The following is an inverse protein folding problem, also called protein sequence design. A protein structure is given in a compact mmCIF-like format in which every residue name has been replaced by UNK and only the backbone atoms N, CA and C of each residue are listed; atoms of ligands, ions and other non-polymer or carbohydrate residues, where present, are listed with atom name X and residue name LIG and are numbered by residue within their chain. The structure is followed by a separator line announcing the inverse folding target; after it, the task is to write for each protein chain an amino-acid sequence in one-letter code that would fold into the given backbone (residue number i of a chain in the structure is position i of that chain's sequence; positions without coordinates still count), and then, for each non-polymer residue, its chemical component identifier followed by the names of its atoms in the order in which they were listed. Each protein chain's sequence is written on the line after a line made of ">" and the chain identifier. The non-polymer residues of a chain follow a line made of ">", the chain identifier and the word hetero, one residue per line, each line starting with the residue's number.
data_IF_406305063737
#
_entry.id   IF_406305063737
#
_cell.length_a   1.000
_cell.length_b   1.000
_cell.length_c   1.000
_cell.angle_alpha   90.00
_cell.angle_beta   90.00
_cell.angle_gamma   90.00
#
_symmetry.space_group_name_H-M   'P 1'
#
loop_
_entity.id
_entity.type
_entity.pdbx_description
1 polymer ?
#
# COMPACT_ATOMS: atom_id res chain seq x y z
N UNK A 1 5.63 35.16 38.32
CA UNK A 1 5.54 35.62 36.76
C UNK A 1 6.18 34.51 36.11
N UNK A 2 5.40 33.06 35.94
CA UNK A 2 6.26 31.64 35.31
C UNK A 2 5.73 32.13 33.77
N UNK A 3 6.45 32.32 32.61
CA UNK A 3 6.63 32.20 31.53
C UNK A 3 6.47 30.67 31.16
N UNK A 4 5.36 30.70 30.46
CA UNK A 4 4.21 29.64 30.26
C UNK A 4 5.39 29.66 28.46
N UNK A 5 6.39 28.53 28.74
CA UNK A 5 6.96 27.87 27.32
C UNK A 5 6.14 27.96 26.49
N UNK A 6 5.37 28.27 25.90
CA UNK A 6 4.92 28.04 24.40
C UNK A 6 5.52 27.29 23.44
N UNK A 7 5.82 26.09 23.98
CA UNK A 7 6.25 24.94 22.52
C UNK A 7 4.98 25.47 21.07
N UNK A 8 5.79 26.12 20.18
CA UNK A 8 4.99 26.19 19.20
C UNK A 8 4.32 25.14 18.99
N UNK A 9 3.07 24.18 19.23
CA UNK A 9 2.82 22.87 18.62
C UNK A 9 3.17 22.88 16.62
N UNK A 10 4.41 21.68 16.66
CA UNK A 10 4.84 21.80 15.56
C UNK A 10 3.78 21.88 14.34
N UNK A 11 3.85 22.46 13.43
CA UNK A 11 2.98 22.63 12.26
C UNK A 11 2.46 21.68 11.76
N UNK A 12 1.17 20.50 11.91
CA UNK A 12 1.12 19.57 11.50
C UNK A 12 2.16 18.78 9.84
N UNK A 13 2.64 18.17 10.23
CA UNK A 13 4.19 17.71 9.24
C UNK A 13 2.78 16.84 7.87
N UNK A 14 3.17 17.79 6.74
CA UNK A 14 1.79 17.29 5.60
C UNK A 14 1.75 15.78 5.37
N UNK A 15 0.86 15.30 5.00
CA UNK A 15 0.89 14.42 5.16
C UNK A 15 1.60 13.47 3.97
N UNK A 16 2.62 12.74 4.09
CA UNK A 16 3.50 12.53 3.01
C UNK A 16 2.71 11.02 2.00
N UNK A 17 1.57 10.94 1.62
CA UNK A 17 0.35 10.26 1.02
C UNK A 17 1.56 9.77 -0.22
N UNK A 18 1.76 10.79 -1.06
CA UNK A 18 2.22 10.62 -2.16
C UNK A 18 3.62 9.70 -2.09
N UNK A 19 4.34 9.76 -1.43
CA UNK A 19 5.86 9.13 -0.89
C UNK A 19 5.41 7.59 -0.47
N UNK A 20 4.56 7.14 0.08
CA UNK A 20 3.89 5.90 0.70
C UNK A 20 3.21 5.35 -0.66
N UNK A 21 2.50 5.72 -1.71
CA UNK A 21 1.74 5.14 -2.84
C UNK A 21 3.10 4.94 -3.65
N UNK A 22 4.02 5.51 -3.52
CA UNK A 22 5.41 5.63 -4.67
C UNK A 22 6.30 4.32 -3.77
N UNK A 23 6.04 4.26 -2.95
CA UNK A 23 6.81 2.76 -1.93
C UNK A 23 6.06 1.83 -2.06
N UNK A 24 4.69 1.59 -1.87
CA UNK A 24 3.52 0.54 -2.14
C UNK A 24 3.94 0.19 -3.83
N UNK A 25 4.08 1.48 -4.80
CA UNK A 25 4.08 1.03 -5.91
C UNK A 25 5.42 -0.26 -6.28
N UNK A 26 6.10 0.82 -5.80
CA UNK A 26 7.82 0.12 -5.98
C UNK A 26 7.75 -1.33 -5.61
N UNK A 27 7.29 -1.69 -4.21
CA UNK A 27 7.52 -2.91 -3.76
C UNK A 27 6.54 -3.88 -4.11
N UNK A 28 5.31 -3.39 -4.35
CA UNK A 28 4.29 -4.40 -5.52
C UNK A 28 5.06 -4.67 -7.09
N UNK A 29 5.85 -3.48 -7.49
CA UNK A 29 6.47 -3.84 -9.25
C UNK A 29 7.51 -5.10 -8.45
N UNK A 30 8.51 -5.13 -7.11
CA UNK A 30 9.50 -6.23 -6.45
C UNK A 30 8.56 -7.12 -6.78
N UNK A 31 7.17 -7.61 -5.88
CA UNK A 31 6.67 -8.39 -5.56
C UNK A 31 6.52 -8.98 -6.91
N UNK A 32 5.48 -8.20 -7.65
CA UNK A 32 5.25 -9.26 -9.38
C UNK A 32 6.35 -9.15 -10.24
N UNK A 33 7.16 -8.73 -9.52
CA UNK A 33 8.48 -9.65 -10.64
C UNK A 33 8.84 -10.82 -10.35
N UNK A 34 8.99 -10.59 -8.84
CA UNK A 34 9.25 -12.45 -8.22
C UNK A 34 8.30 -13.40 -8.39
N UNK A 35 7.02 -13.08 -8.26
CA UNK A 35 5.98 -14.12 -8.66
C UNK A 35 5.83 -14.31 -10.38
N UNK A 36 6.41 -13.76 -11.22
CA UNK A 36 6.50 -13.81 -12.41
C UNK A 36 7.48 -14.47 -13.00
N UNK A 37 8.48 -14.12 -12.54
CA UNK A 37 9.94 -14.13 -13.56
C UNK A 37 10.69 -15.23 -12.25
N UNK A 38 10.37 -15.48 -11.04
CA UNK A 38 11.57 -16.00 -10.21
C UNK A 38 10.27 -17.70 -10.22
N UNK A 39 9.21 -17.34 -9.38
CA UNK A 39 8.37 -19.00 -9.26
C UNK A 39 8.58 -19.11 -10.18
N UNK A 40 8.21 -18.95 -11.24
CA UNK A 40 8.28 -19.41 -12.49
C UNK A 40 9.25 -20.64 -13.13
N UNK A 41 10.83 -19.41 -13.12
CA UNK A 41 11.91 -20.19 -13.17
C UNK A 41 12.07 -21.23 -12.37
N UNK A 42 11.89 -21.38 -10.86
CA UNK A 42 11.73 -22.01 -9.71
C UNK A 42 10.94 -23.19 -10.31
N UNK A 43 10.07 -23.10 -10.70
CA UNK A 43 8.73 -24.30 -10.87
C UNK A 43 9.45 -24.82 -12.37
N UNK A 44 10.07 -24.42 -12.99
CA UNK A 44 10.66 -24.76 -14.26
C UNK A 44 11.78 -25.87 -14.74
N UNK A 45 12.46 -25.35 -12.94
CA UNK A 45 13.64 -26.01 -13.06
C UNK A 45 13.15 -27.21 -11.67
N UNK A 46 12.14 -27.22 -11.01
CA UNK A 46 11.50 -28.34 -9.72
C UNK A 46 11.03 -28.53 -11.18
N UNK A 47 11.02 -28.83 -12.64
CA UNK A 47 10.15 -30.06 -13.17
C UNK A 47 8.91 -29.32 -12.94
N UNK A 48 7.81 -29.24 -12.28
CA UNK A 48 6.77 -28.87 -12.04
C UNK A 48 5.61 -28.05 -13.11
N UNK A 49 7.04 -27.25 -14.13
CA UNK A 49 6.68 -26.88 -15.24
C UNK A 49 6.97 -26.73 -16.25
N UNK A 50 6.04 -27.16 -17.65
CA UNK A 50 7.06 -27.46 -18.71
C UNK A 50 8.46 -26.21 -19.03
N UNK A 51 9.34 -26.30 -19.98
CA UNK A 51 10.02 -25.36 -20.33
C UNK A 51 9.20 -23.98 -21.46
N UNK A 52 9.01 -22.60 -20.79
CA UNK A 52 8.26 -21.63 -21.70
C UNK A 52 8.69 -21.50 -22.90
N UNK A 53 8.25 -21.71 -24.10
CA UNK A 53 8.58 -21.18 -25.65
C UNK A 53 8.74 -19.69 -25.57
N UNK A 54 10.24 -19.54 -25.85
CA UNK A 54 10.57 -18.00 -26.02
C UNK A 54 9.83 -17.43 -26.99
N UNK A 55 8.91 -18.09 -27.91
CA UNK A 55 8.65 -17.17 -28.86
C UNK A 55 6.97 -16.76 -28.51
N UNK A 56 6.60 -17.29 -27.53
CA UNK A 56 5.22 -17.15 -26.86
C UNK A 56 5.29 -16.92 -25.81
N UNK A 57 6.24 -15.90 -24.88
CA UNK A 57 6.63 -15.29 -23.32
C UNK A 57 5.13 -14.74 -23.15
N UNK A 58 4.39 -15.95 -21.89
CA UNK A 58 3.13 -14.86 -21.38
C UNK A 58 3.43 -14.39 -20.64
N UNK A 59 4.91 -14.82 -19.54
CA UNK A 59 5.48 -13.58 -18.65
C UNK A 59 5.12 -12.72 -18.45
N UNK A 60 5.07 -11.54 -19.46
CA UNK A 60 5.29 -10.16 -19.54
C UNK A 60 3.86 -9.68 -19.16
N UNK A 61 2.59 -10.49 -19.39
CA UNK A 61 1.04 -10.64 -19.00
C UNK A 61 1.17 -10.73 -18.18
N UNK A 62 1.49 -12.11 -17.16
CA UNK A 62 1.45 -11.77 -16.34
C UNK A 62 1.78 -11.14 -15.20
N UNK A 63 3.10 -11.36 -15.43
CA UNK A 63 3.75 -9.53 -14.92
C UNK A 63 2.56 -8.60 -14.74
N UNK A 64 2.20 -7.96 -15.73
CA UNK A 64 1.41 -6.78 -15.94
C UNK A 64 -0.37 -6.96 -15.32
N UNK A 65 -0.72 -8.68 -15.02
CA UNK A 65 -1.78 -8.91 -14.50
C UNK A 65 -1.66 -8.60 -13.13
N UNK A 66 -0.62 -9.39 -12.77
CA UNK A 66 -0.44 -9.72 -10.82
C UNK A 66 0.22 -8.42 -10.02
N UNK A 67 0.92 -7.66 -11.09
CA UNK A 67 1.21 -6.11 -10.64
C UNK A 67 0.12 -5.18 -10.36
N UNK A 68 -1.20 -5.29 -11.65
CA UNK A 68 -2.27 -4.33 -11.53
C UNK A 68 -3.32 -4.99 -10.59
N UNK A 69 -2.99 -6.12 -10.09
CA UNK A 69 -4.42 -7.30 -8.93
C UNK A 69 -3.76 -6.62 -7.68
N UNK A 70 -2.46 -6.40 -7.42
CA UNK A 70 -2.16 -5.75 -5.80
C UNK A 70 -1.99 -4.25 -5.77
N UNK A 71 -1.85 -3.93 -6.51
CA UNK A 71 -2.02 -2.65 -6.92
C UNK A 71 -3.92 -2.21 -6.33
N UNK A 72 -4.53 -2.79 -7.01
CA UNK A 72 -5.83 -2.61 -6.69
C UNK A 72 -6.07 -3.31 -4.68
N UNK A 73 -5.34 -4.16 -4.56
CA UNK A 73 -6.00 -4.92 -3.37
C UNK A 73 -5.21 -3.83 -2.15
N UNK A 74 -3.74 -3.23 -2.38
CA UNK A 74 -3.81 -2.08 -1.88
C UNK A 74 -4.49 -0.71 -1.70
N UNK A 75 -4.69 -0.73 -2.89
CA UNK A 75 -5.75 0.17 -2.90
C UNK A 75 -6.99 0.58 -2.27
N UNK A 76 -7.85 -1.01 -1.76
CA UNK A 76 -8.78 -1.46 -1.13
C UNK A 76 -8.47 -1.30 -0.01
N UNK A 77 -7.22 -1.81 0.26
CA UNK A 77 -6.95 -1.84 1.75
C UNK A 77 -6.68 -0.12 2.48
N UNK A 78 -6.19 0.38 1.72
CA UNK A 78 -6.13 1.89 2.11
C UNK A 78 -6.62 2.20 2.19
N UNK A 79 -8.33 2.41 1.28
CA UNK A 79 -9.82 2.65 1.51
C UNK A 79 -10.21 2.46 2.29
N UNK A 80 -10.32 1.50 3.08
CA UNK A 80 -10.83 0.36 3.81
C UNK A 80 -10.24 1.27 5.42
N UNK A 81 -9.02 1.48 5.89
CA UNK A 81 -8.39 2.13 6.55
C UNK A 81 -8.56 3.73 6.42
N UNK A 82 -9.12 4.06 5.69
CA UNK A 82 -9.40 6.06 5.29
C UNK A 82 -10.73 5.67 6.07
N UNK A 83 -11.32 4.84 5.72
CA UNK A 83 -13.02 4.91 6.23
C UNK A 83 -13.03 4.38 7.80
N UNK A 84 -12.34 3.66 8.26
CA UNK A 84 -12.26 3.26 9.84
C UNK A 84 -11.55 4.83 10.50
N UNK A 85 -10.74 5.59 9.74
CA UNK A 85 -10.07 6.40 10.11
C UNK A 85 -10.58 7.76 10.56
N UNK A 86 -11.66 7.63 9.60
CA UNK A 86 -12.89 9.25 9.49
C UNK A 86 -13.87 8.47 10.31
N UNK A 87 -14.46 7.30 10.89
CA UNK A 87 -15.16 7.04 11.55
C UNK A 87 -14.88 7.15 12.92
N UNK A 88 -13.78 7.05 13.49
CA UNK A 88 -12.70 7.64 14.42
C UNK A 88 -12.82 8.79 14.78
N UNK A 89 -12.52 9.22 14.03
CA UNK A 89 -12.25 11.02 14.32
C UNK A 89 -13.64 10.94 14.47
N UNK A 90 -14.84 10.86 13.65
CA UNK A 90 -15.93 11.33 13.89
C UNK A 90 -16.90 11.01 15.60
N UNK A 91 -16.04 9.86 15.94
CA UNK A 91 -16.49 9.62 17.33
C UNK A 91 -15.83 10.47 18.37
N UNK A 92 -14.59 10.89 18.03
CA UNK A 92 -13.96 11.61 19.10
C UNK A 92 -14.71 13.12 19.35
N UNK A 93 -14.93 13.73 17.98
CA UNK A 93 -15.61 14.86 17.45
C UNK A 93 -17.12 14.85 18.60
N UNK A 94 -17.47 14.04 18.29
CA UNK A 94 -19.02 13.74 19.27
C UNK A 94 -18.98 13.66 20.77
N UNK A 95 -17.81 12.94 21.28
CA UNK A 95 -17.29 12.88 22.61
C UNK A 95 -16.85 14.32 22.89
N UNK A 96 -16.25 15.10 22.41
CA UNK A 96 -15.34 16.26 22.56
C UNK A 96 -17.07 17.37 22.66
N UNK A 97 -17.86 17.54 21.52
CA UNK A 97 -19.21 18.22 21.55
C UNK A 97 -20.25 17.99 23.01
N UNK A 98 -19.81 16.49 23.51
CA UNK A 98 -20.76 16.40 24.43
C UNK A 98 -20.09 16.33 25.96
N UNK A 99 -18.77 16.56 26.43
CA UNK A 99 -17.86 17.52 27.23
C UNK A 99 -18.07 18.84 27.21
N UNK A 100 -18.95 19.38 26.54
CA UNK A 100 -18.37 21.43 26.19
C UNK A 100 -20.01 21.35 26.96
N UNK A 101 -20.92 20.16 26.88
CA UNK A 101 -22.25 20.82 27.47
C UNK A 101 -22.82 20.05 28.78
#
# INVERSE_FOLDING_TARGET
>A
MDALDFHPAQAPERPRTLSVLALIALAAGVFSYLWAYCLTDALVAAEVLAPINRLNDPRPRWFATSWFAMMIVFMLVGFFLQRVSVRQMRSLDAMEEAEEQ
#
